data_IF_878409665053
#
_entry.id   IF_878409665053
#
_cell.length_a   1.000
_cell.length_b   1.000
_cell.length_c   1.000
_cell.angle_alpha   90.00
_cell.angle_beta   90.00
_cell.angle_gamma   90.00
#
_symmetry.space_group_name_H-M   'P 1'
#
loop_
_entity.id
_entity.type
_entity.pdbx_description
1 polymer ?
#
# COMPACT_ATOMS: atom_id res chain seq x y z
N UNK A 1 26.33 -20.40 17.28
CA UNK A 1 24.97 -19.08 17.81
C UNK A 1 25.44 -18.26 16.47
N UNK A 2 24.16 -18.27 15.30
CA UNK A 2 24.68 -16.82 14.86
C UNK A 2 24.10 -15.47 15.39
N UNK A 3 24.62 -14.54 16.56
CA UNK A 3 25.23 -13.33 15.39
C UNK A 3 24.35 -12.78 15.09
N UNK A 4 23.62 -11.54 15.18
CA UNK A 4 23.61 -9.84 13.99
C UNK A 4 22.36 -9.83 13.91
N UNK A 5 20.97 -9.40 14.43
CA UNK A 5 20.12 -8.23 14.57
C UNK A 5 20.58 -7.10 14.41
N UNK A 6 20.96 -6.95 13.04
CA UNK A 6 21.63 -5.44 13.33
C UNK A 6 21.46 -4.94 11.64
N UNK A 7 20.39 -4.78 11.27
CA UNK A 7 19.98 -4.02 10.07
C UNK A 7 18.83 -3.54 10.09
N UNK A 8 18.49 -2.53 10.06
CA UNK A 8 16.89 -1.65 9.53
C UNK A 8 16.41 -2.59 8.74
N UNK A 9 15.04 -2.95 9.05
CA UNK A 9 13.95 -4.16 8.36
C UNK A 9 13.72 -2.57 7.39
N UNK A 10 14.56 -2.83 5.87
CA UNK A 10 14.10 -2.02 5.02
C UNK A 10 12.68 -2.67 4.24
N UNK A 11 11.66 -2.33 4.94
CA UNK A 11 10.44 -2.83 4.39
C UNK A 11 10.67 -2.48 2.52
N UNK A 12 10.26 -3.66 1.99
CA UNK A 12 10.52 -3.35 0.53
C UNK A 12 9.30 -3.80 0.03
N UNK A 13 8.16 -3.11 -0.76
CA UNK A 13 6.96 -3.64 -1.58
C UNK A 13 7.06 -4.11 -2.87
N UNK A 14 6.39 -4.96 -2.92
CA UNK A 14 6.41 -5.95 -4.28
C UNK A 14 5.41 -6.08 -5.22
N UNK A 15 5.19 -5.93 -6.50
CA UNK A 15 4.36 -6.01 -7.17
C UNK A 15 2.89 -6.25 -6.37
N UNK A 16 3.13 -7.47 -6.30
CA UNK A 16 2.15 -8.46 -5.23
C UNK A 16 1.35 -7.79 -4.50
N UNK A 17 2.50 -7.37 -3.48
CA UNK A 17 1.83 -6.29 -2.32
C UNK A 17 1.00 -5.26 -2.56
N UNK A 18 2.03 -4.86 -3.36
CA UNK A 18 1.11 -3.27 -4.12
C UNK A 18 -0.44 -3.70 -4.82
N UNK A 19 -0.46 -4.32 -5.58
CA UNK A 19 -1.89 -5.16 -6.20
C UNK A 19 -2.86 -5.38 -5.42
N UNK A 20 -2.08 -6.23 -3.98
CA UNK A 20 -2.92 -6.51 -2.89
C UNK A 20 -3.83 -5.62 -2.05
N UNK A 21 -2.98 -4.56 -1.69
CA UNK A 21 -3.26 -2.89 -1.58
C UNK A 21 -4.00 -2.40 -1.95
N UNK A 22 -4.14 -2.28 -3.88
CA UNK A 22 -4.95 -1.71 -4.92
C UNK A 22 -6.57 -2.58 -4.10
N UNK A 23 -6.24 -3.75 -4.43
CA UNK A 23 -7.23 -4.47 -4.53
C UNK A 23 -7.79 -4.41 -3.11
N UNK A 24 -7.39 -4.31 -1.80
CA UNK A 24 -8.01 -4.05 -0.25
C UNK A 24 -9.25 -2.12 -0.33
N UNK A 25 -7.89 -1.64 -1.01
CA UNK A 25 -8.20 -0.35 -1.28
C UNK A 25 -9.16 -0.01 -1.90
N UNK A 26 -9.78 -0.72 -3.02
CA UNK A 26 -11.28 -0.97 -3.36
C UNK A 26 -10.36 0.18 -4.77
N UNK A 27 -9.45 0.14 -5.41
CA UNK A 27 -9.52 1.33 -6.24
C UNK A 27 -9.74 0.88 -7.83
N UNK A 28 -10.51 -0.24 -7.79
CA UNK A 28 -11.23 -0.46 -9.36
C UNK A 28 -10.08 0.12 -10.17
N UNK A 29 -8.69 -0.22 -10.35
CA UNK A 29 -7.76 -0.02 -11.29
C UNK A 29 -7.56 -1.35 -12.66
N UNK A 30 -7.36 -1.13 -13.31
CA UNK A 30 -6.57 -2.84 -14.46
C UNK A 30 -5.58 -3.60 -14.16
N UNK A 31 -5.15 -4.38 -13.41
CA UNK A 31 -3.85 -4.86 -13.70
C UNK A 31 -2.89 -4.51 -14.05
N UNK A 32 -2.86 -4.45 -15.59
CA UNK A 32 -1.80 -3.87 -16.21
C UNK A 32 -1.65 -2.72 -16.28
N UNK A 33 -2.61 -1.70 -15.32
CA UNK A 33 -2.10 -0.14 -15.42
C UNK A 33 -1.38 -0.22 -13.53
N UNK A 34 -1.61 -0.84 -12.85
CA UNK A 34 -0.95 -0.90 -11.79
C UNK A 34 0.09 -1.45 -11.90
N UNK A 35 0.85 -2.55 -12.70
CA UNK A 35 1.87 -2.78 -13.08
C UNK A 35 2.80 -1.69 -13.61
N UNK A 36 1.99 -1.07 -14.50
CA UNK A 36 2.90 0.11 -15.40
C UNK A 36 3.01 1.29 -14.27
N UNK A 37 2.49 1.45 -13.20
CA UNK A 37 2.77 2.39 -12.45
C UNK A 37 3.63 1.52 -11.75
N UNK A 38 3.63 0.57 -10.94
CA UNK A 38 4.50 0.45 -10.11
C UNK A 38 6.10 0.45 -11.02
N UNK A 39 6.08 0.02 -12.07
CA UNK A 39 7.42 -0.69 -13.17
C UNK A 39 8.14 0.91 -13.38
N UNK A 40 7.31 1.58 -13.65
CA UNK A 40 7.36 3.77 -13.47
C UNK A 40 8.30 3.90 -12.50
N UNK A 41 7.33 3.92 -11.26
CA UNK A 41 8.39 4.25 -9.74
C UNK A 41 9.65 3.28 -9.97
N UNK A 42 9.31 1.98 -10.14
CA UNK A 42 10.96 1.15 -10.20
C UNK A 42 11.91 1.96 -10.79
N UNK A 43 12.10 2.21 -12.36
CA UNK A 43 12.72 2.74 -13.23
C UNK A 43 12.71 3.97 -13.29
N UNK A 44 11.56 4.95 -12.31
CA UNK A 44 12.27 6.21 -12.33
C UNK A 44 13.15 6.89 -10.81
N UNK A 45 12.88 5.66 -10.25
CA UNK A 45 13.10 5.88 -8.70
C UNK A 45 14.10 5.02 -7.95
N UNK A 46 13.87 3.67 -8.66
CA UNK A 46 14.79 2.52 -8.57
C UNK A 46 16.19 2.20 -7.92
N UNK A 47 16.91 3.12 -8.91
CA UNK A 47 18.14 3.15 -8.92
C UNK A 47 19.38 3.23 -7.03
N UNK A 48 18.84 2.79 -6.21
CA UNK A 48 18.75 3.06 -5.05
C UNK A 48 19.33 2.08 -3.86
N UNK A 49 19.43 0.74 -4.57
CA UNK A 49 19.73 -0.15 -4.17
C UNK A 49 18.96 -1.74 -4.04
N UNK A 50 18.29 -1.84 -4.65
CA UNK A 50 17.70 -3.45 -5.26
C UNK A 50 19.09 -3.58 -5.76
N UNK A 51 18.74 -5.21 -5.63
CA UNK A 51 19.29 -6.83 -5.92
C UNK A 51 18.75 -6.49 -7.39
N UNK A 52 20.08 -6.75 -8.12
CA UNK A 52 19.74 -6.25 -9.69
C UNK A 52 19.08 -8.23 -10.23
N UNK A 53 19.03 -9.12 -9.47
CA UNK A 53 19.34 -10.70 -9.62
C UNK A 53 17.56 -10.72 -9.03
N UNK A 54 17.02 -9.72 -8.48
CA UNK A 54 15.62 -9.95 -7.47
C UNK A 54 14.64 -9.45 -8.44
N UNK A 55 12.99 -10.02 -8.37
CA UNK A 55 11.77 -9.43 -8.72
C UNK A 55 11.80 -7.82 -8.03
N UNK A 56 10.94 -6.91 -9.28
CA UNK A 56 11.32 -5.51 -9.22
C UNK A 56 10.05 -5.33 -7.84
N UNK A 57 11.11 -4.25 -7.43
CA UNK A 57 10.50 -3.97 -5.73
C UNK A 57 10.70 -2.56 -5.40
N UNK A 58 9.97 -1.85 -4.34
CA UNK A 58 9.87 -0.36 -4.27
C UNK A 58 10.24 -0.24 -2.72
N UNK A 59 11.18 0.80 -2.55
CA UNK A 59 11.90 0.67 -0.75
C UNK A 59 10.14 1.79 -0.28
N UNK A 60 9.71 1.11 1.02
CA UNK A 60 9.24 1.80 1.47
C UNK A 60 9.44 3.33 1.58
N UNK A 61 10.52 4.01 1.29
CA UNK A 61 10.69 5.59 1.03
C UNK A 61 9.97 6.11 0.12
N UNK A 62 9.75 4.95 -1.08
CA UNK A 62 9.41 5.44 -2.27
C UNK A 62 7.76 5.03 -2.60
N UNK A 63 7.06 4.69 -1.39
CA UNK A 63 5.59 4.42 -1.64
C UNK A 63 4.58 5.09 -1.43
N UNK A 64 5.62 6.67 -0.82
CA UNK A 64 4.42 8.18 -1.08
C UNK A 64 4.45 8.44 -3.08
N UNK A 65 5.14 8.27 -3.19
CA UNK A 65 5.25 8.18 -4.94
C UNK A 65 4.53 7.02 -5.93
N UNK A 66 4.60 5.85 -5.11
CA UNK A 66 3.94 4.97 -5.93
C UNK A 66 1.96 5.51 -5.26
N UNK A 67 1.88 6.04 -4.52
CA UNK A 67 0.50 6.41 -4.39
C UNK A 67 0.19 7.75 -5.05
N UNK A 68 1.08 8.79 -4.81
CA UNK A 68 1.05 9.61 -6.20
C UNK A 68 0.73 9.33 -7.58
N UNK A 69 1.47 8.71 -8.04
CA UNK A 69 1.65 8.30 -9.45
C UNK A 69 0.23 7.59 -9.57
N UNK A 70 -0.33 6.89 -8.58
CA UNK A 70 -1.47 5.66 -8.53
C UNK A 70 -2.76 6.79 -8.36
N UNK A 71 -2.51 7.81 -7.85
CA UNK A 71 -3.38 9.18 -7.82
C UNK A 71 -3.30 9.56 -8.60
N UNK A 72 -2.46 9.86 -9.37
CA UNK A 72 -2.39 11.05 -11.03
C UNK A 72 -3.06 9.78 -11.92
N UNK A 73 -2.68 8.65 -12.09
CA UNK A 73 -3.17 7.47 -13.06
C UNK A 73 -5.37 7.66 -12.70
N UNK A 74 -5.80 7.58 -11.38
CA UNK A 74 -7.41 7.31 -10.80
C UNK A 74 -7.88 8.39 -11.17
N UNK A 75 -7.46 9.52 -10.76
CA UNK A 75 -7.78 10.85 -10.62
C UNK A 75 -7.22 12.19 -11.40
N UNK A 76 -7.01 12.12 -12.61
CA UNK A 76 -6.20 12.83 -13.70
C UNK A 76 -6.91 13.83 -13.94
N UNK A 77 -8.06 13.96 -13.89
CA UNK A 77 -9.06 15.11 -14.18
C UNK A 77 -9.16 16.45 -12.72
N UNK A 78 -8.58 15.82 -11.85
CA UNK A 78 -8.41 16.63 -10.87
C UNK A 78 -6.63 18.12 -11.18
N UNK A 79 -7.33 19.55 -10.90
CA UNK A 79 -6.40 19.96 -11.14
C UNK A 79 -4.73 20.14 -10.72
N UNK A 80 -4.41 18.61 -9.67
CA UNK A 80 -3.05 18.86 -9.11
C UNK A 80 -2.84 17.35 -8.71
N UNK A 81 -1.28 17.59 -8.38
CA UNK A 81 -1.18 16.02 -7.48
C UNK A 81 -1.46 15.91 -6.20
N UNK A 82 -1.47 17.31 -5.43
CA UNK A 82 -2.48 17.33 -4.18
C UNK A 82 -3.85 16.79 -4.23
N UNK A 83 -4.67 17.30 -4.58
CA UNK A 83 -5.83 16.94 -5.09
C UNK A 83 -6.00 15.54 -5.18
N UNK A 84 -5.56 15.10 -6.44
CA UNK A 84 -5.61 13.29 -6.74
C UNK A 84 -5.06 12.74 -5.69
N UNK A 85 -3.84 12.94 -5.11
CA UNK A 85 -3.86 12.44 -3.56
C UNK A 85 -4.79 12.49 -2.51
N UNK A 86 -5.21 13.80 -2.37
CA UNK A 86 -6.46 14.14 -1.39
C UNK A 86 -7.57 12.82 -1.72
N UNK A 87 -7.82 12.84 -2.89
CA UNK A 87 -8.53 12.19 -3.57
C UNK A 87 -9.01 10.47 -3.53
N UNK A 88 -7.54 10.04 -3.67
CA UNK A 88 -6.91 8.84 -3.17
C UNK A 88 -7.03 8.53 -1.68
N UNK A 89 -6.79 9.38 -0.81
CA UNK A 89 -7.10 9.24 0.55
C UNK A 89 -7.93 9.25 0.83
N UNK A 90 -9.53 9.95 0.63
CA UNK A 90 -10.51 10.04 1.23
C UNK A 90 -11.42 8.68 0.53
N UNK A 91 -11.48 8.29 -0.58
CA UNK A 91 -12.14 7.32 -0.93
C UNK A 91 -11.78 5.84 -1.50
N UNK A 92 -10.42 5.66 -0.86
CA UNK A 92 -10.02 4.84 -0.84
C UNK A 92 -8.97 4.05 0.34
N UNK A 93 -8.08 4.70 0.83
CA UNK A 93 -7.35 4.49 1.98
C UNK A 93 -7.55 5.09 3.29
N UNK A 94 -8.34 6.04 3.63
CA UNK A 94 -9.20 6.43 4.90
C UNK A 94 -9.83 5.37 5.62
N UNK A 95 -11.30 5.02 4.34
CA UNK A 95 -11.85 3.41 4.65
C UNK A 95 -11.50 2.55 4.99
N UNK A 96 -10.15 2.07 4.13
CA UNK A 96 -9.17 0.74 4.09
C UNK A 96 -8.39 0.78 5.79
N UNK A 97 -8.08 2.10 6.16
CA UNK A 97 -7.78 2.07 7.82
C UNK A 97 -8.55 2.13 7.91
N UNK A 98 -9.65 2.37 8.55
CA UNK A 98 -10.52 2.51 9.33
C UNK A 98 -11.34 0.62 9.40
N UNK A 99 -11.12 0.30 8.14
CA UNK A 99 -11.73 -1.60 8.36
C UNK A 99 -10.53 -2.16 8.98
N UNK A 100 -9.40 -2.03 8.54
CA UNK A 100 -7.95 -2.52 9.42
C UNK A 100 -8.41 -2.47 11.43
N UNK A 101 -8.57 -1.37 11.45
CA UNK A 101 -8.62 -0.75 13.14
C UNK A 101 -9.72 -1.56 13.35
N UNK A 102 -10.96 -2.08 12.45
CA UNK A 102 -12.08 -2.33 13.34
C UNK A 102 -12.01 -4.04 13.25
N UNK A 103 -10.95 -4.53 12.56
CA UNK A 103 -10.59 -6.28 12.41
C UNK A 103 -9.25 -6.50 13.72
N UNK A 104 -8.75 -5.72 14.04
CA UNK A 104 -7.00 -5.46 14.26
C UNK A 104 -8.16 -5.22 16.07
N UNK A 105 -9.26 -4.42 16.17
CA UNK A 105 -10.03 -4.36 17.82
C UNK A 105 -11.24 -5.31 17.68
N UNK A 106 -11.67 -5.88 16.78
CA UNK A 106 -12.37 -6.88 16.75
C UNK A 106 -12.09 -8.12 18.16
N UNK A 107 -10.84 -8.42 18.25
CA UNK A 107 -10.35 -9.55 19.10
C UNK A 107 -10.70 -9.51 20.59
N UNK A 108 -11.04 -8.69 20.84
CA UNK A 108 -11.59 -8.53 22.45
C UNK A 108 -12.72 -7.22 22.64
N UNK A 109 -14.27 -8.80 22.92
CA UNK A 109 -15.75 -8.02 23.34
C UNK A 109 -16.77 -8.92 22.79
N UNK A 110 -16.63 -9.84 22.85
CA UNK A 110 -17.79 -11.16 22.61
C UNK A 110 -17.42 -12.19 24.17
N UNK A 111 -17.26 -11.50 25.16
CA UNK A 111 -17.51 -12.87 26.10
C UNK A 111 -19.10 -12.48 26.79
N UNK A 112 -20.07 -13.03 26.75
CA UNK A 112 -21.34 -13.51 27.36
C UNK A 112 -22.08 -12.51 27.44
N UNK A 113 -22.86 -12.34 26.60
CA UNK A 113 -24.67 -12.67 26.28
C UNK A 113 -25.04 -13.87 27.13
N UNK A 114 -25.96 -14.12 28.38
CA UNK A 114 -27.32 -15.05 28.54
C UNK A 114 -26.55 -16.14 29.52
N UNK A 115 -27.46 -16.16 30.54
CA UNK A 115 -27.59 -17.34 31.28
C UNK A 115 -28.01 -16.73 32.57
N UNK A 116 -29.13 -16.57 32.94
CA UNK A 116 -30.27 -17.12 33.21
C UNK A 116 -31.14 -17.10 34.77
N UNK A 117 -31.96 -16.68 34.51
CA UNK A 117 -32.76 -17.11 36.06
C UNK A 117 -32.60 -16.49 37.13
#
# INVERSE_FOLDING_TARGET
PPRGFGGAWRLVLGLEDYVRLASAAQLRLPGRRLEDVFLGVVRDFGGGGLPPEGPPAVAYELFVELLVETARLRFGDLPGDTEATAALFEEHLLPLAQRLRELDGGGVGMEGAGGAA
#
